data_IF_068703781380
#
_entry.id   IF_068703781380
#
_cell.length_a   1.000
_cell.length_b   1.000
_cell.length_c   1.000
_cell.angle_alpha   90.00
_cell.angle_beta   90.00
_cell.angle_gamma   90.00
#
_symmetry.space_group_name_H-M   'P 1'
#
loop_
_entity.id
_entity.type
_entity.pdbx_description
1 polymer ?
#
# COMPACT_ATOMS: atom_id res chain seq x y z
N UNK A 1 11.18 -0.53 11.40
CA UNK A 1 10.26 -0.79 11.94
C UNK A 1 9.00 0.41 10.98
N UNK A 2 8.54 -0.60 9.90
CA UNK A 2 7.76 0.16 8.49
C UNK A 2 6.18 0.07 9.58
N UNK A 3 5.66 -0.47 10.15
CA UNK A 3 4.46 -0.77 10.76
C UNK A 3 4.53 0.34 12.37
N UNK A 4 5.50 0.70 12.85
CA UNK A 4 5.70 1.97 13.76
C UNK A 4 5.67 3.01 13.27
N UNK A 5 6.16 3.09 12.22
CA UNK A 5 6.49 4.20 11.46
C UNK A 5 4.82 4.74 10.74
N UNK A 6 4.64 3.65 10.21
CA UNK A 6 2.71 3.91 9.67
C UNK A 6 2.47 4.65 11.06
N UNK A 7 2.29 3.78 11.77
CA UNK A 7 1.23 4.29 13.33
C UNK A 7 1.46 5.66 14.12
N UNK A 8 3.29 6.09 14.09
CA UNK A 8 3.03 7.52 14.50
C UNK A 8 2.89 8.31 12.87
N UNK A 9 3.34 8.30 11.79
CA UNK A 9 2.56 8.97 10.89
C UNK A 9 1.34 9.46 11.06
N UNK A 10 0.69 8.15 11.03
CA UNK A 10 -0.80 8.33 11.33
C UNK A 10 -1.46 9.23 12.20
N UNK A 11 -0.77 8.82 13.57
CA UNK A 11 -1.57 9.69 14.85
C UNK A 11 -1.03 11.20 14.43
N UNK A 12 0.53 11.65 13.99
CA UNK A 12 0.22 12.82 13.07
C UNK A 12 -0.48 13.39 12.63
N UNK A 13 -1.01 13.05 11.39
CA UNK A 13 -1.54 13.21 10.43
C UNK A 13 -3.59 13.43 11.08
N UNK A 14 -3.63 12.78 12.12
CA UNK A 14 -5.22 12.76 13.17
C UNK A 14 -4.94 14.25 13.37
N UNK A 15 -4.11 14.54 14.59
CA UNK A 15 -4.04 15.53 14.64
C UNK A 15 -3.85 17.14 13.86
N UNK A 16 -2.79 16.61 12.53
CA UNK A 16 -3.25 17.96 11.53
C UNK A 16 -4.32 18.23 10.90
N UNK A 17 -4.68 16.68 10.82
CA UNK A 17 -5.91 17.03 9.80
C UNK A 17 -6.89 16.33 10.20
N UNK A 18 -7.88 16.74 11.29
CA UNK A 18 -9.06 16.05 11.95
C UNK A 18 -10.42 16.09 10.57
N UNK A 19 -10.56 15.82 9.45
CA UNK A 19 -11.69 15.92 8.90
C UNK A 19 -11.18 14.60 7.63
N UNK A 20 -9.73 13.96 8.17
CA UNK A 20 -9.28 12.92 7.12
C UNK A 20 -10.54 11.74 7.26
N UNK A 21 -10.31 11.55 5.98
CA UNK A 21 -11.56 10.49 5.77
C UNK A 21 -10.53 8.98 5.04
N UNK A 22 -9.77 9.19 4.45
CA UNK A 22 -8.96 7.94 3.42
C UNK A 22 -7.77 8.05 4.03
N UNK A 23 -6.28 7.32 3.77
CA UNK A 23 -5.42 7.13 3.78
C UNK A 23 -4.77 5.89 3.17
N UNK A 24 -3.81 6.62 1.97
CA UNK A 24 -3.14 5.28 1.54
C UNK A 24 -1.54 5.17 1.98
N UNK A 25 -1.31 4.56 2.18
CA UNK A 25 0.20 3.52 3.12
C UNK A 25 0.91 3.45 1.87
N UNK A 26 2.70 3.89 2.49
CA UNK A 26 3.89 3.19 1.10
C UNK A 26 3.56 1.52 0.71
N UNK A 27 3.54 0.95 2.37
CA UNK A 27 2.58 -0.69 1.74
C UNK A 27 1.81 -1.06 2.98
N UNK A 28 1.72 -2.30 3.14
CA UNK A 28 0.71 -3.04 3.40
C UNK A 28 1.26 -2.92 4.62
N UNK A 29 2.38 -2.77 5.58
CA UNK A 29 3.32 -3.13 6.56
C UNK A 29 2.93 -1.75 7.76
N UNK A 30 3.07 -0.51 6.96
CA UNK A 30 2.51 0.88 6.86
C UNK A 30 1.26 0.87 7.15
N UNK A 31 0.38 0.58 6.61
CA UNK A 31 -0.66 0.44 6.72
C UNK A 31 -2.04 -0.67 7.75
N UNK A 32 -0.68 -1.34 7.96
CA UNK A 32 -1.23 -2.06 9.78
C UNK A 32 -1.48 -0.91 11.00
N UNK A 33 0.25 -0.50 11.10
CA UNK A 33 0.31 0.79 11.73
C UNK A 33 -0.84 2.03 11.74
N UNK A 34 -0.84 2.35 10.66
CA UNK A 34 -2.00 3.39 10.74
C UNK A 34 -3.23 2.47 10.94
N UNK A 35 -3.68 1.41 10.95
CA UNK A 35 -4.72 1.48 11.19
C UNK A 35 -4.59 0.90 12.22
N UNK A 36 -3.52 0.38 13.52
CA UNK A 36 -3.48 0.61 14.62
C UNK A 36 -3.72 1.71 15.41
N UNK A 37 -3.27 2.89 14.84
CA UNK A 37 -3.81 4.31 15.11
C UNK A 37 -4.44 5.42 15.47
N UNK A 38 -5.50 4.40 13.90
CA UNK A 38 -6.52 4.65 13.46
C UNK A 38 -7.79 3.79 14.86
N UNK A 39 -7.47 2.93 14.92
CA UNK A 39 -8.22 1.96 15.80
C UNK A 39 -8.02 2.79 17.46
N UNK A 40 -6.47 3.27 17.83
CA UNK A 40 -6.32 4.00 19.01
C UNK A 40 -6.90 4.97 19.54
N UNK A 41 -7.38 6.21 18.12
CA UNK A 41 -7.70 6.93 18.39
C UNK A 41 -9.63 7.09 18.28
N UNK A 42 -9.81 5.67 18.74
CA UNK A 42 -11.11 4.93 19.08
C UNK A 42 -12.35 5.48 17.52
N UNK A 43 -11.31 5.44 16.55
CA UNK A 43 -12.14 5.79 15.33
C UNK A 43 -12.31 4.16 14.54
N UNK A 44 -13.18 4.17 13.86
CA UNK A 44 -13.33 2.81 12.37
C UNK A 44 -13.25 2.92 11.61
N UNK A 45 -12.63 1.69 10.78
CA UNK A 45 -12.17 1.56 9.40
C UNK A 45 -13.32 0.70 9.14
N UNK A 46 -14.06 0.97 7.72
CA UNK A 46 -13.61 2.27 6.80
C UNK A 46 -14.76 3.35 7.22
N UNK A 47 -15.44 2.84 7.97
CA UNK A 47 -17.07 4.06 8.25
C UNK A 47 -16.18 5.54 8.71
N UNK A 48 -15.19 5.40 9.78
CA UNK A 48 -13.97 7.13 9.85
C UNK A 48 -13.20 7.31 8.70
N UNK A 49 -12.83 6.46 8.52
CA UNK A 49 -11.55 6.46 8.30
C UNK A 49 -10.97 5.34 7.32
N UNK A 50 -11.15 5.09 5.79
CA UNK A 50 -10.65 4.48 4.88
C UNK A 50 -8.80 4.32 4.91
N UNK A 51 -8.95 3.08 4.35
CA UNK A 51 -7.16 2.58 4.47
C UNK A 51 -6.88 2.03 3.30
N UNK A 52 -6.23 2.57 2.55
CA UNK A 52 -5.47 1.45 1.44
C UNK A 52 -4.07 1.38 1.73
N UNK A 53 -3.48 -0.14 0.99
CA UNK A 53 -1.88 -0.37 1.27
C UNK A 53 -1.35 -0.65 -0.25
N UNK A 54 -0.48 -1.46 -0.08
CA UNK A 54 0.62 -1.66 -1.20
C UNK A 54 1.05 -2.91 -1.24
N UNK A 55 1.29 -3.67 -1.84
CA UNK A 55 2.18 -5.55 -1.79
C UNK A 55 1.17 -5.93 -1.87
N UNK A 56 -0.23 -6.25 -1.54
CA UNK A 56 -1.17 -7.75 -1.27
C UNK A 56 -0.46 -8.73 -1.03
N UNK A 57 -0.03 -8.25 1.00
CA UNK A 57 0.60 -9.56 1.58
C UNK A 57 -0.47 -10.77 1.60
N UNK A 58 -0.35 -11.82 1.92
CA UNK A 58 -1.59 -12.70 2.30
C UNK A 58 -2.19 -12.47 3.06
N UNK A 59 -1.68 -12.15 4.23
CA UNK A 59 -2.23 -12.21 5.48
C UNK A 59 -3.09 -10.81 5.26
N UNK A 60 -3.00 -9.71 4.38
CA UNK A 60 -3.67 -8.68 4.47
C UNK A 60 -5.31 -8.98 4.32
N UNK A 61 -5.82 -10.03 3.83
CA UNK A 61 -7.12 -10.92 3.61
C UNK A 61 -7.41 -10.93 4.79
N UNK A 62 -7.18 -11.42 6.06
CA UNK A 62 -7.26 -11.44 7.29
C UNK A 62 -7.25 -10.86 8.39
N UNK A 63 -6.57 -9.26 8.11
CA UNK A 63 -6.40 -8.56 8.78
C UNK A 63 -8.04 -8.18 9.29
N UNK A 64 -8.32 -7.02 10.41
CA UNK A 64 -9.26 -6.64 10.63
C UNK A 64 -9.57 -5.00 10.57
N UNK A 65 -10.35 -4.52 9.94
CA UNK A 65 -10.76 -5.27 8.87
C UNK A 65 -10.08 -5.48 7.70
N UNK A 66 -10.13 -6.99 6.45
CA UNK A 66 -9.59 -6.84 5.94
C UNK A 66 -9.24 -5.86 4.73
N UNK A 67 -7.68 -5.46 4.52
CA UNK A 67 -7.03 -4.23 3.89
C UNK A 67 -7.30 -4.49 2.33
N UNK A 68 -8.09 -3.25 1.69
CA UNK A 68 -7.76 -2.80 0.38
C UNK A 68 -6.47 -2.31 0.16
N UNK A 69 -5.84 -3.05 -1.28
CA UNK A 69 -4.31 -2.86 -1.16
C UNK A 69 -3.99 -3.00 -2.94
N UNK A 70 -2.80 -2.41 -3.00
CA UNK A 70 -2.98 -2.50 -4.49
C UNK A 70 -1.88 -3.68 -4.83
N UNK A 71 -1.86 -5.03 -5.56
CA UNK A 71 -1.35 -5.69 -5.99
C UNK A 71 -0.61 -5.85 -7.24
N UNK A 72 0.67 -5.83 -7.58
CA UNK A 72 1.16 -5.50 -8.24
C UNK A 72 2.44 -6.59 -8.85
N UNK A 73 3.03 -6.90 -9.97
CA UNK A 73 3.65 -8.21 -10.63
C UNK A 73 4.94 -8.01 -10.04
N UNK A 74 5.64 -7.72 -8.54
CA UNK A 74 6.81 -7.59 -8.27
C UNK A 74 7.87 -8.51 -8.64
N UNK A 75 7.21 -10.28 -8.67
CA UNK A 75 8.22 -11.05 -8.92
C UNK A 75 8.28 -11.06 -10.77
N UNK A 76 7.24 -10.84 -11.11
CA UNK A 76 7.61 -10.73 -13.04
C UNK A 76 8.52 -9.32 -13.36
N UNK A 77 8.30 -8.37 -12.01
CA UNK A 77 9.07 -7.20 -12.19
C UNK A 77 10.60 -7.59 -12.12
N UNK A 78 10.94 -8.53 -11.13
CA UNK A 78 12.43 -9.18 -10.89
C UNK A 78 12.59 -9.47 -11.60
N UNK A 79 11.84 -10.77 -12.57
CA UNK A 79 12.72 -11.53 -13.31
C UNK A 79 13.08 -10.92 -14.49
N UNK A 80 12.23 -9.82 -15.29
CA UNK A 80 12.28 -9.09 -16.15
C UNK A 80 14.14 -7.88 -16.07
N UNK A 81 13.74 -7.40 -14.29
CA UNK A 81 15.01 -6.97 -14.43
C UNK A 81 16.06 -7.62 -14.87
N UNK A 82 16.21 -9.28 -13.82
CA UNK A 82 17.48 -10.10 -13.96
C UNK A 82 17.45 -10.36 -15.54
N UNK A 83 16.24 -10.75 -16.39
CA UNK A 83 16.70 -10.95 -17.60
C UNK A 83 17.44 -10.20 -18.56
N UNK A 84 17.04 -8.83 -18.11
CA UNK A 84 17.68 -7.74 -18.89
C UNK A 84 19.39 -7.50 -18.68
N UNK A 85 18.99 -7.54 -16.89
CA UNK A 85 20.85 -7.49 -17.02
C UNK A 85 21.26 -8.36 -17.77
N UNK A 86 21.00 -10.07 -17.70
CA UNK A 86 21.52 -11.09 -18.07
C UNK A 86 21.94 -10.66 -19.52
N UNK A 87 21.18 -10.06 -20.49
CA UNK A 87 21.08 -10.08 -22.05
C UNK A 87 22.21 -9.13 -22.26
N UNK A 88 22.09 -7.61 -20.81
CA UNK A 88 23.22 -6.77 -21.60
C UNK A 88 24.83 -7.32 -21.21
N UNK A 89 24.94 -8.37 -20.26
CA UNK A 89 25.91 -8.91 -19.86
C UNK A 89 26.65 -9.52 -20.93
N UNK A 90 25.79 -10.26 -21.79
CA UNK A 90 25.83 -11.43 -22.60
C UNK A 90 26.74 -10.42 -24.69
N UNK A 91 25.91 -9.36 -24.67
CA UNK A 91 26.45 -8.35 -26.02
C UNK A 91 26.53 -7.07 -25.39
N UNK A 92 27.33 -6.86 -24.90
CA UNK A 92 27.96 -5.64 -24.29
C UNK A 92 28.05 -4.42 -25.83
N UNK A 93 27.40 -3.04 -25.52
CA UNK A 93 27.32 -1.88 -26.71
C UNK A 93 25.85 -2.02 -27.55
N UNK A 94 25.17 -3.34 -27.38
CA UNK A 94 23.81 -3.17 -27.75
C UNK A 94 22.69 -3.68 -26.85
N UNK A 95 23.22 -2.79 -25.99
CA UNK A 95 21.90 -2.91 -24.57
C UNK A 95 21.39 -1.48 -24.63
N UNK A 96 20.03 -1.49 -25.28
CA UNK A 96 18.84 -0.83 -24.51
C UNK A 96 18.37 -0.85 -23.31
N UNK A 97 18.10 0.22 -22.12
CA UNK A 97 17.36 -0.12 -21.18
C UNK A 97 15.70 -0.60 -21.28
N UNK A 98 15.55 -1.75 -20.48
CA UNK A 98 14.27 -2.00 -20.29
C UNK A 98 13.35 -1.30 -19.77
N UNK A 99 12.53 -0.56 -21.19
CA UNK A 99 11.16 0.25 -19.96
C UNK A 99 9.63 -0.03 -20.35
N UNK A 100 9.17 -1.08 -19.17
CA UNK A 100 8.09 -1.60 -19.21
C UNK A 100 7.34 -1.31 -17.80
N UNK A 101 5.68 -1.36 -18.38
CA UNK A 101 4.75 -0.73 -17.27
C UNK A 101 4.16 -1.96 -16.81
N UNK A 102 4.31 -2.53 -15.88
CA UNK A 102 3.06 -4.06 -15.87
C UNK A 102 2.18 -3.63 -15.17
N UNK A 103 0.76 -4.25 -15.18
CA UNK A 103 -0.61 -3.87 -15.11
C UNK A 103 -0.44 -4.40 -13.85
N UNK A 104 -1.45 -3.43 -12.89
CA UNK A 104 -1.49 -3.26 -11.43
C UNK A 104 -2.91 -3.37 -11.35
N UNK A 105 -3.20 -4.38 -10.08
CA UNK A 105 -4.54 -4.55 -9.71
C UNK A 105 -4.88 -3.79 -8.41
N UNK A 106 -6.19 -3.51 -8.15
CA UNK A 106 -6.74 -2.56 -6.97
C UNK A 106 -7.64 -3.64 -6.03
N UNK A 107 -6.88 -4.52 -4.99
CA UNK A 107 -7.84 -5.69 -4.68
C UNK A 107 -8.79 -4.86 -3.08
N UNK A 108 -9.94 -4.81 -3.99
CA UNK A 108 -10.93 -4.00 -2.69
C UNK A 108 -10.87 -5.36 -1.69
N UNK A 109 -11.34 -4.82 -0.33
CA UNK A 109 -11.81 -5.42 0.82
C UNK A 109 -12.58 -4.81 1.69
N UNK A 110 -12.30 -4.85 2.76
CA UNK A 110 -13.17 -4.07 3.37
C UNK A 110 -12.37 -3.29 4.46
N UNK A 111 -11.19 -2.37 4.38
CA UNK A 111 -11.28 -1.29 4.82
C UNK A 111 -11.29 -0.22 3.97
N UNK A 112 -11.97 -0.04 3.03
CA UNK A 112 -12.41 1.13 2.42
C UNK A 112 -13.58 0.73 2.60
N UNK A 113 -14.05 2.54 1.99
CA UNK A 113 -15.99 2.59 1.78
C UNK A 113 -16.00 3.97 1.34
N UNK A 114 -17.34 4.27 1.40
CA UNK A 114 -17.74 5.93 1.10
C UNK A 114 -17.34 7.47 2.05
N UNK A 115 -16.44 7.77 1.71
CA UNK A 115 -16.39 9.08 2.67
C UNK A 115 -17.60 9.60 3.46
N UNK A 116 -17.30 9.78 4.63
CA UNK A 116 -18.21 10.06 5.65
C UNK A 116 -18.34 11.59 5.27
N UNK A 117 -19.92 11.96 5.26
CA UNK A 117 -20.51 13.14 4.82
C UNK A 117 -19.77 14.15 6.00
N UNK A 118 -18.95 15.47 5.64
CA UNK A 118 -18.93 16.74 6.37
C UNK A 118 -20.13 17.24 6.77
N UNK A 119 -20.09 17.37 8.17
CA UNK A 119 -20.98 18.28 9.09
C UNK A 119 -20.57 19.48 9.59
#
# INVERSE_FOLDING_TARGET
MRGENGFNAMRQLLRQYPAVTAVMAVDDSMALGAMAAIHEAGLRIPEDISVIGFDNYAETAYWYPALTTVDHPLEKAGYMAAAAIHAGLRTPGEWEPLREILPTNLVLRKSTGEARASS
#
